data_IF_139721592525
#
_entry.id   IF_139721592525
#
_cell.length_a   1.000
_cell.length_b   1.000
_cell.length_c   1.000
_cell.angle_alpha   90.00
_cell.angle_beta   90.00
_cell.angle_gamma   90.00
#
_symmetry.space_group_name_H-M   'P 1'
#
loop_
_entity.id
_entity.type
_entity.pdbx_description
1 polymer ?
#
# COMPACT_ATOMS: atom_id res chain seq x y z
N UNK A 1 -7.13 -11.75 -15.91
CA UNK A 1 -5.25 -11.73 -15.25
C UNK A 1 -5.40 -12.94 -14.33
N UNK A 2 -4.78 -13.38 -13.86
CA UNK A 2 -4.72 -13.97 -12.48
C UNK A 2 -3.71 -13.59 -12.35
N UNK A 3 -4.15 -12.72 -11.60
CA UNK A 3 -2.40 -12.22 -10.03
C UNK A 3 -1.60 -13.06 -9.60
N UNK A 4 -0.47 -13.39 -9.75
CA UNK A 4 0.47 -14.01 -9.19
C UNK A 4 0.20 -14.28 -7.17
N UNK A 5 0.23 -15.23 -7.38
CA UNK A 5 0.05 -15.44 -5.48
C UNK A 5 1.09 -14.52 -5.03
N UNK A 6 2.08 -14.29 -5.31
CA UNK A 6 2.82 -13.24 -4.40
C UNK A 6 2.55 -11.71 -4.35
N UNK A 7 1.39 -11.16 -5.23
CA UNK A 7 0.83 -10.38 -5.40
C UNK A 7 -0.30 -9.81 -4.41
N UNK A 8 -1.23 -10.87 -4.22
CA UNK A 8 -2.16 -11.12 -3.37
C UNK A 8 -1.59 -10.91 -2.10
N UNK A 9 -0.85 -11.61 -1.47
CA UNK A 9 0.60 -11.64 -0.58
C UNK A 9 0.40 -10.59 0.12
N UNK A 10 1.24 -9.62 -0.93
CA UNK A 10 1.84 -8.23 -0.88
C UNK A 10 1.30 -7.06 -0.28
N UNK A 11 -0.29 -7.45 -1.06
CA UNK A 11 -1.75 -6.71 -0.90
C UNK A 11 -2.49 -6.70 0.21
N UNK A 12 -2.94 -8.27 0.78
CA UNK A 12 -3.26 -8.54 2.08
C UNK A 12 -1.59 -8.18 3.18
N UNK A 13 -0.57 -8.28 3.08
CA UNK A 13 0.23 -7.64 3.64
C UNK A 13 0.41 -5.79 4.36
N UNK A 14 -0.09 -5.65 2.98
CA UNK A 14 -0.19 -3.94 3.02
C UNK A 14 -1.53 -3.52 3.78
N UNK A 15 -2.45 -3.93 3.17
CA UNK A 15 -3.96 -3.69 3.88
C UNK A 15 -4.22 -3.86 5.77
N UNK A 16 -3.45 -5.40 5.83
CA UNK A 16 -3.17 -5.83 7.23
C UNK A 16 -2.34 -4.54 7.94
N UNK A 17 -1.15 -4.10 7.17
CA UNK A 17 -0.02 -3.21 7.82
C UNK A 17 -0.81 -1.80 8.29
N UNK A 18 -1.62 -1.48 7.31
CA UNK A 18 -2.46 -0.15 7.41
C UNK A 18 -3.66 -0.40 8.29
N UNK A 19 -4.35 -1.39 8.06
CA UNK A 19 -5.65 -1.55 9.64
C UNK A 19 -4.79 -1.49 10.83
N UNK A 20 -3.80 -2.38 10.68
CA UNK A 20 -3.09 -2.87 12.57
C UNK A 20 -2.66 -1.42 12.98
N UNK A 21 -1.74 -0.40 11.72
CA UNK A 21 -1.28 0.62 12.79
C UNK A 21 -2.01 1.45 12.72
N UNK A 22 -3.26 1.83 12.35
CA UNK A 22 -4.82 2.38 12.61
C UNK A 22 -4.94 2.24 14.14
N UNK A 23 -5.31 0.63 13.92
CA UNK A 23 -6.21 0.21 15.23
C UNK A 23 -5.44 0.33 16.95
N UNK A 24 -4.22 -0.06 16.24
CA UNK A 24 -2.67 0.29 17.33
C UNK A 24 -2.77 1.71 17.78
N UNK A 25 -2.78 2.77 17.40
CA UNK A 25 -2.51 3.99 17.50
C UNK A 25 -4.02 4.52 17.77
N UNK A 26 -5.01 4.08 17.60
CA UNK A 26 -6.56 4.21 18.39
C UNK A 26 -6.39 3.65 19.83
N UNK A 27 -5.99 2.54 19.73
CA UNK A 27 -5.67 1.61 20.88
C UNK A 27 -4.86 2.40 22.10
N UNK A 28 -3.79 2.95 21.30
CA UNK A 28 -3.09 3.81 22.20
C UNK A 28 -3.61 5.24 22.62
N UNK A 29 -4.16 5.82 22.05
CA UNK A 29 -5.31 7.11 21.95
C UNK A 29 -5.97 6.74 23.30
N UNK A 30 -6.50 5.84 23.22
CA UNK A 30 -7.48 5.28 24.91
C UNK A 30 -7.16 5.18 25.89
N UNK A 31 -5.97 4.64 25.94
CA UNK A 31 -4.70 4.22 26.82
C UNK A 31 -4.39 5.26 27.41
N UNK A 32 -4.21 6.83 26.54
CA UNK A 32 -3.11 7.76 26.39
C UNK A 32 -3.93 9.08 26.84
N UNK A 33 -5.38 9.40 27.40
CA UNK A 33 -5.85 10.38 27.27
C UNK A 33 -5.28 12.08 26.95
N UNK A 34 -4.00 12.05 27.62
CA UNK A 34 -3.12 13.37 27.36
C UNK A 34 -2.36 13.80 25.64
N UNK A 35 -2.40 12.42 24.97
CA UNK A 35 -1.59 12.16 24.48
C UNK A 35 -2.53 11.74 22.81
N UNK A 36 -3.91 11.90 23.26
CA UNK A 36 -5.22 11.16 22.66
C UNK A 36 -4.92 12.10 20.98
N UNK A 37 -5.17 13.97 20.72
CA UNK A 37 -5.41 14.10 20.08
C UNK A 37 -4.17 14.44 19.04
N UNK A 38 -2.84 14.10 19.56
CA UNK A 38 -1.57 13.91 18.73
C UNK A 38 -1.50 12.29 18.10
N UNK A 39 -1.73 11.59 19.04
CA UNK A 39 -2.13 10.47 18.48
C UNK A 39 -3.32 10.30 17.57
N UNK A 40 -4.36 10.76 17.12
CA UNK A 40 -5.28 10.94 16.10
C UNK A 40 -4.68 11.71 14.96
N UNK A 41 -3.59 12.54 14.91
CA UNK A 41 -2.71 13.32 13.76
C UNK A 41 -2.39 12.09 13.35
N UNK A 42 -1.51 11.42 14.15
CA UNK A 42 -0.80 10.06 13.52
C UNK A 42 -1.29 8.95 13.13
N UNK A 43 -2.45 8.96 13.36
CA UNK A 43 -3.33 7.88 12.96
C UNK A 43 -3.90 7.85 11.70
N UNK A 44 -3.87 9.64 11.45
CA UNK A 44 -4.60 10.17 10.27
C UNK A 44 -3.09 10.14 9.13
N UNK A 45 -2.17 10.52 9.62
CA UNK A 45 -0.68 10.39 8.82
C UNK A 45 -0.51 8.92 8.71
N UNK A 46 -0.93 7.92 9.16
CA UNK A 46 -0.27 6.33 9.57
C UNK A 46 -1.14 6.14 7.90
N UNK A 47 -2.66 6.54 7.96
CA UNK A 47 -3.50 5.98 6.99
C UNK A 47 -3.32 6.80 5.54
N UNK A 48 -2.72 7.88 5.32
CA UNK A 48 -2.27 8.64 4.02
C UNK A 48 -1.13 7.72 3.96
N UNK A 49 -0.37 7.92 4.68
CA UNK A 49 1.00 6.86 3.88
C UNK A 49 0.83 5.41 3.79
N UNK A 50 -0.12 4.81 4.30
CA UNK A 50 -0.36 3.15 3.78
C UNK A 50 -1.15 3.34 2.60
N UNK A 51 -1.97 4.50 2.62
CA UNK A 51 -2.83 4.64 1.08
C UNK A 51 -2.01 5.19 0.17
N UNK A 52 -0.93 6.08 0.51
CA UNK A 52 0.02 5.87 -0.67
C UNK A 52 0.83 5.28 -1.15
N UNK A 53 1.04 4.04 -0.06
CA UNK A 53 2.12 3.04 -0.35
C UNK A 53 1.26 2.14 -1.39
N UNK A 54 -0.08 1.92 -1.13
CA UNK A 54 -0.98 1.24 -1.62
C UNK A 54 -1.08 1.73 -3.28
N UNK A 55 -1.45 2.86 -3.68
CA UNK A 55 -1.39 4.03 -4.86
C UNK A 55 -0.08 3.59 -5.92
N UNK A 56 0.88 3.69 -5.22
CA UNK A 56 2.46 3.62 -5.80
C UNK A 56 2.47 1.81 -5.41
N UNK A 57 2.04 0.86 -5.36
CA UNK A 57 2.00 -0.35 -5.47
C UNK A 57 1.19 -0.67 -6.65
N UNK A 58 -0.11 0.15 -6.68
CA UNK A 58 -0.54 -0.11 -8.27
C UNK A 58 -0.41 0.44 -9.31
N UNK A 59 0.59 1.57 -8.93
CA UNK A 59 0.88 2.47 -10.03
C UNK A 59 1.97 1.36 -10.86
N UNK A 60 3.09 0.84 -9.67
CA UNK A 60 4.08 0.11 -10.12
C UNK A 60 3.32 -1.45 -10.85
N UNK A 61 2.48 -1.70 -10.52
CA UNK A 61 1.64 -3.01 -11.02
C UNK A 61 1.31 -2.23 -12.81
N UNK A 62 0.63 -1.47 -12.59
CA UNK A 62 -0.04 -1.05 -13.94
C UNK A 62 0.72 -0.71 -14.76
N UNK A 63 2.18 -0.40 -14.42
CA UNK A 63 3.30 0.03 -15.45
C UNK A 63 3.52 -1.21 -16.16
N UNK A 64 3.64 -2.03 -16.17
CA UNK A 64 4.02 -3.64 -16.23
C UNK A 64 5.26 -3.37 -16.63
N UNK A 65 5.96 -4.73 -16.90
CA UNK A 65 7.17 -4.39 -17.75
C UNK A 65 7.31 -3.61 -18.61
N UNK A 66 8.53 -2.75 -18.66
CA UNK A 66 8.75 -2.27 -20.35
C UNK A 66 8.12 -3.18 -21.43
N UNK A 67 7.84 -3.00 -22.37
CA UNK A 67 7.17 -3.89 -23.69
C UNK A 67 9.13 -4.02 -23.85
N UNK A 68 9.28 -5.16 -24.18
CA UNK A 68 10.49 -5.31 -24.86
C UNK A 68 9.96 -5.17 -26.29
N UNK A 69 10.15 -4.13 -27.21
CA UNK A 69 10.65 -3.48 -28.44
C UNK A 69 10.50 -4.46 -29.34
N UNK A 70 9.58 -4.77 -29.68
CA UNK A 70 9.29 -5.89 -30.68
C UNK A 70 9.99 -5.72 -31.88
N UNK A 71 10.80 -6.36 -32.16
CA UNK A 71 11.29 -6.19 -33.39
C UNK A 71 10.76 -6.31 -34.62
N UNK A 72 10.55 -5.08 -35.71
CA UNK A 72 9.70 -5.84 -36.63
C UNK A 72 10.91 -6.28 -37.60
N UNK A 73 10.47 -7.33 -37.56
CA UNK A 73 10.92 -8.69 -38.47
C UNK A 73 10.72 -7.74 -39.81
N UNK A 74 11.77 -7.38 -40.91
CA UNK A 74 11.22 -7.56 -41.90
C UNK A 74 11.38 -8.63 -43.01
N UNK A 75 9.78 -8.68 -43.00
CA UNK A 75 9.71 -10.31 -44.21
C UNK A 75 10.31 -9.63 -45.09
N UNK A 76 11.09 -10.84 -45.57
CA UNK A 76 11.63 -10.91 -47.05
C UNK A 76 12.03 -12.24 -46.93
#
# INVERSE_FOLDING_TARGET
MALSPRHKFVSLLLALAGIGGFVLLLALAAHHPAAAPILRILALLWLIAAGASKLVFDLTESAGPPSPHRPRTPQR
#
